data_IF_193840637863
#
_entry.id   IF_193840637863
#
_cell.length_a   1.000
_cell.length_b   1.000
_cell.length_c   1.000
_cell.angle_alpha   90.00
_cell.angle_beta   90.00
_cell.angle_gamma   90.00
#
_symmetry.space_group_name_H-M   'P 1'
#
loop_
_entity.id
_entity.type
_entity.pdbx_description
1 polymer ?
#
# COMPACT_ATOMS: atom_id res chain seq x y z
N UNK A 1 3.93 36.15 13.95
CA UNK A 1 3.98 34.77 14.38
C UNK A 1 3.26 33.67 13.70
N UNK A 2 2.59 34.01 12.90
CA UNK A 2 1.95 33.28 11.72
C UNK A 2 3.10 32.39 10.48
N UNK A 3 4.16 33.23 10.24
CA UNK A 3 5.18 32.41 9.47
C UNK A 3 5.97 31.42 10.27
N UNK A 4 6.28 31.75 11.50
CA UNK A 4 7.03 31.47 12.06
C UNK A 4 7.00 29.89 13.22
N UNK A 5 5.64 29.83 13.25
CA UNK A 5 4.32 28.93 13.26
C UNK A 5 4.32 27.61 11.97
N UNK A 6 4.33 28.05 10.97
CA UNK A 6 4.10 27.62 9.69
C UNK A 6 5.84 26.95 9.67
N UNK A 7 6.51 27.81 9.68
CA UNK A 7 7.92 27.19 9.19
C UNK A 7 8.45 26.25 10.77
N UNK A 8 8.02 26.25 11.95
CA UNK A 8 7.88 24.77 12.91
C UNK A 8 7.78 24.03 12.40
N UNK A 9 6.35 23.95 11.49
CA UNK A 9 5.42 23.12 11.52
C UNK A 9 5.97 22.10 10.13
N UNK A 10 6.58 22.72 8.71
CA UNK A 10 7.06 22.20 7.64
C UNK A 10 8.62 21.93 8.45
N UNK A 11 8.92 22.25 9.13
CA UNK A 11 10.43 21.13 9.83
C UNK A 11 10.33 20.18 10.37
N UNK A 12 9.16 19.90 11.39
CA UNK A 12 8.66 18.67 11.81
C UNK A 12 7.98 17.69 10.32
N UNK A 13 7.48 18.36 9.64
CA UNK A 13 6.94 17.50 8.84
C UNK A 13 8.04 16.88 8.01
N UNK A 14 9.57 17.95 7.62
CA UNK A 14 10.21 17.48 6.82
C UNK A 14 11.43 16.36 8.03
N UNK A 15 11.52 16.62 9.01
CA UNK A 15 12.51 15.66 10.08
C UNK A 15 11.83 14.53 10.08
N UNK A 16 10.18 14.35 10.26
CA UNK A 16 8.90 13.12 9.75
C UNK A 16 9.41 12.57 8.65
N UNK A 17 9.68 13.06 7.31
CA UNK A 17 9.87 12.31 6.11
C UNK A 17 11.78 11.90 6.21
N UNK A 18 11.92 12.47 6.86
CA UNK A 18 14.00 12.37 6.72
C UNK A 18 13.66 11.02 7.21
N UNK A 19 13.32 11.03 8.49
CA UNK A 19 13.07 9.55 9.66
C UNK A 19 12.48 8.40 8.71
N UNK A 20 11.46 8.39 7.85
CA UNK A 20 10.98 7.41 7.17
C UNK A 20 11.80 7.29 6.12
N UNK A 21 12.47 7.90 5.52
CA UNK A 21 13.35 7.36 4.49
C UNK A 21 14.78 6.94 4.57
N UNK A 22 15.08 7.69 5.91
CA UNK A 22 16.38 6.82 6.40
C UNK A 22 15.65 5.39 6.90
N UNK A 23 14.73 5.09 7.70
CA UNK A 23 14.33 3.47 7.78
C UNK A 23 14.36 2.69 6.97
N UNK A 24 13.95 3.22 5.66
CA UNK A 24 13.88 2.71 4.33
C UNK A 24 14.66 2.44 3.90
N UNK A 25 15.91 3.40 3.39
CA UNK A 25 17.06 2.90 3.38
C UNK A 25 17.92 1.82 3.68
N UNK A 26 18.09 1.27 4.57
CA UNK A 26 18.20 0.30 5.17
C UNK A 26 17.73 -0.63 5.60
N UNK A 27 16.21 -0.76 5.03
CA UNK A 27 15.73 -2.09 4.40
C UNK A 27 15.53 -2.50 2.63
N UNK A 28 15.90 -1.45 1.78
CA UNK A 28 16.20 -1.44 0.34
C UNK A 28 14.37 -1.38 -0.17
N UNK A 29 13.28 -1.16 0.34
CA UNK A 29 12.19 -0.57 0.45
C UNK A 29 11.74 0.71 -0.48
N UNK A 30 10.97 0.96 -0.92
CA UNK A 30 10.21 2.48 -1.12
C UNK A 30 9.42 2.81 -0.51
N UNK A 31 9.36 3.75 0.34
CA UNK A 31 8.32 4.06 1.39
C UNK A 31 6.93 4.14 1.04
N UNK A 32 6.00 3.88 1.58
CA UNK A 32 4.64 3.94 1.29
C UNK A 32 3.84 4.67 0.74
N UNK A 33 3.12 4.72 -0.55
CA UNK A 33 2.58 5.72 -0.60
C UNK A 33 1.63 6.39 0.35
N UNK A 34 0.31 5.18 0.99
CA UNK A 34 -0.50 5.73 1.95
C UNK A 34 -0.08 5.00 3.38
N UNK A 35 -0.11 5.63 3.95
CA UNK A 35 -0.07 5.19 5.41
C UNK A 35 -1.06 6.27 6.75
N UNK A 36 -1.31 6.00 7.56
CA UNK A 36 -1.84 6.17 8.86
C UNK A 36 -0.97 6.70 9.90
N UNK A 37 -1.08 7.59 10.68
CA UNK A 37 -1.02 7.52 12.03
C UNK A 37 -1.65 7.21 13.03
N UNK A 38 -1.83 6.05 13.93
CA UNK A 38 -2.50 6.07 14.82
C UNK A 38 -1.86 6.46 16.32
N UNK A 39 -2.93 6.68 17.11
CA UNK A 39 -2.46 6.00 18.77
C UNK A 39 -1.73 5.18 18.88
N UNK A 40 -0.48 4.93 19.83
CA UNK A 40 0.04 4.26 20.46
C UNK A 40 0.03 3.76 21.34
N UNK A 41 -1.13 3.51 22.55
CA UNK A 41 -1.30 3.46 23.96
C UNK A 41 -0.32 2.82 24.70
N UNK A 42 0.40 1.71 23.63
CA UNK A 42 1.76 0.61 24.63
C UNK A 42 3.08 1.56 24.81
N UNK A 43 3.34 2.65 24.42
CA UNK A 43 4.79 3.54 24.20
C UNK A 43 4.46 4.94 24.94
N UNK A 44 3.21 5.25 25.66
CA UNK A 44 3.40 6.25 26.30
C UNK A 44 1.82 7.47 26.17
N UNK A 45 1.60 8.00 26.37
CA UNK A 45 0.49 9.16 26.38
C UNK A 45 1.00 10.32 25.34
N UNK A 46 -0.33 10.06 24.05
CA UNK A 46 0.56 11.19 22.74
C UNK A 46 1.65 10.83 21.95
N UNK A 47 1.55 9.00 22.44
CA UNK A 47 3.02 8.81 21.09
C UNK A 47 1.95 8.06 19.88
N UNK A 48 2.64 8.58 19.01
CA UNK A 48 1.46 8.29 17.58
C UNK A 48 3.28 7.12 16.40
N UNK A 49 2.22 5.95 16.09
CA UNK A 49 3.23 5.42 15.10
C UNK A 49 2.62 5.23 13.87
N UNK A 50 3.39 5.10 12.84
CA UNK A 50 2.86 4.88 11.32
C UNK A 50 2.36 3.14 11.29
N UNK A 51 1.22 3.57 10.50
CA UNK A 51 0.55 2.07 10.30
C UNK A 51 0.16 2.37 8.64
N UNK A 52 0.76 1.43 8.04
CA UNK A 52 0.57 0.94 6.64
C UNK A 52 -0.40 0.96 6.00
N UNK A 53 -0.85 1.58 5.28
CA UNK A 53 -2.73 1.47 4.41
C UNK A 53 -2.52 0.61 3.25
N UNK A 54 -3.07 -0.30 3.36
CA UNK A 54 -3.08 -1.40 2.08
C UNK A 54 -4.41 -1.36 0.82
N UNK A 55 -3.97 -0.79 -0.05
CA UNK A 55 -5.06 -0.44 -0.72
C UNK A 55 -5.51 -1.54 -1.48
N UNK A 56 -5.59 -2.90 -1.87
CA UNK A 56 -5.87 -3.79 -2.51
C UNK A 56 -5.46 -4.89 -1.52
N UNK A 57 -6.68 -6.36 -1.90
CA UNK A 57 -6.39 -7.55 -1.56
C UNK A 57 -5.99 -7.75 -3.06
N UNK A 58 -5.25 -9.30 -3.54
CA UNK A 58 -4.41 -10.10 -4.35
C UNK A 58 -4.61 -11.34 -4.58
N UNK A 59 -5.80 -12.02 -4.71
CA UNK A 59 -5.62 -13.31 -4.47
C UNK A 59 -5.22 -14.04 -6.03
N UNK A 60 -4.28 -14.79 -6.04
CA UNK A 60 -2.96 -15.29 -7.09
C UNK A 60 -3.94 -16.66 -7.08
N UNK A 61 -4.48 -17.35 -8.05
CA UNK A 61 -4.96 -18.47 -8.56
C UNK A 61 -4.19 -18.98 -9.67
N UNK A 62 -4.24 -20.47 -10.04
CA UNK A 62 -3.49 -21.11 -10.71
C UNK A 62 -3.38 -20.61 -12.24
N UNK A 63 -5.17 -20.30 -12.51
CA UNK A 63 -4.66 -19.13 -13.87
C UNK A 63 -5.10 -17.50 -14.28
N UNK A 64 -4.55 -17.14 -12.85
CA UNK A 64 -4.97 -15.47 -13.09
C UNK A 64 -4.72 -14.88 -11.63
N UNK A 65 -6.17 -13.75 -11.55
CA UNK A 65 -5.56 -12.72 -10.45
C UNK A 65 -6.81 -12.60 -10.01
N UNK A 66 -7.57 -12.05 -8.49
CA UNK A 66 -8.95 -11.49 -8.26
C UNK A 66 -8.40 -10.40 -7.67
N UNK A 67 -8.63 -9.40 -7.57
CA UNK A 67 -8.13 -8.20 -6.96
C UNK A 67 -9.96 -7.56 -6.00
N UNK A 68 -9.61 -7.05 -5.09
CA UNK A 68 -10.37 -6.47 -4.64
C UNK A 68 -9.93 -5.38 -3.72
N UNK A 69 -11.00 -4.08 -3.43
CA UNK A 69 -10.27 -3.43 -2.59
C UNK A 69 -10.23 -3.58 -1.14
N UNK A 70 -8.91 -3.03 -0.63
CA UNK A 70 -8.31 -4.04 0.82
C UNK A 70 -9.71 -3.00 1.66
N UNK A 71 -10.45 -3.83 2.81
CA UNK A 71 -11.20 -2.77 3.85
C UNK A 71 -10.48 -2.63 4.99
N UNK A 72 -10.54 -0.87 4.79
CA UNK A 72 -9.34 -0.36 5.35
C UNK A 72 -10.70 -0.25 7.14
N UNK A 73 -11.68 -0.47 6.75
CA UNK A 73 -12.97 -0.39 7.99
C UNK A 73 -12.23 -0.71 9.65
N UNK A 74 -10.84 -1.89 9.10
CA UNK A 74 -11.27 -2.44 10.71
C UNK A 74 -10.13 -1.70 11.39
N UNK A 75 -8.94 -0.82 10.67
CA UNK A 75 -7.87 0.25 10.78
C UNK A 75 -8.69 0.97 12.28
N UNK A 76 -7.88 1.29 13.58
CA UNK A 76 -8.17 1.89 14.67
C UNK A 76 -8.36 3.19 13.98
N UNK A 77 -8.93 4.58 14.50
CA UNK A 77 -9.65 5.42 13.70
C UNK A 77 -8.21 5.83 13.37
N UNK A 78 -8.08 6.96 12.01
CA UNK A 78 -7.10 7.48 11.95
C UNK A 78 -6.81 8.78 12.75
N UNK A 79 -5.77 9.47 13.16
CA UNK A 79 -5.58 10.60 13.77
C UNK A 79 -5.53 11.99 12.51
N UNK A 80 -5.01 11.87 11.47
CA UNK A 80 -4.54 12.75 10.47
C UNK A 80 -4.31 12.45 9.30
N UNK A 81 -5.20 11.54 8.46
CA UNK A 81 -5.12 11.10 6.87
C UNK A 81 -6.69 10.47 7.06
N UNK A 82 -6.94 11.90 5.75
CA UNK A 82 -7.77 10.89 4.89
C UNK A 82 -7.45 9.87 3.75
N UNK A 83 -7.96 9.73 2.27
CA UNK A 83 -7.39 9.33 1.34
C UNK A 83 -6.36 10.49 0.59
N UNK A 84 -5.00 9.64 -0.25
CA UNK A 84 -4.25 10.46 -0.26
C UNK A 84 -4.61 11.39 -1.31
N UNK A 85 -4.39 12.75 -1.97
CA UNK A 85 -4.56 13.08 -3.16
C UNK A 85 -3.51 12.84 -4.29
N UNK A 86 -4.27 12.59 -5.53
CA UNK A 86 -3.92 12.11 -6.54
C UNK A 86 -3.83 10.80 -6.51
N UNK A 87 -5.14 10.53 -5.83
CA UNK A 87 -5.22 8.81 -5.77
C UNK A 87 -5.76 8.25 -7.74
N UNK A 88 -5.17 7.59 -8.58
CA UNK A 88 -5.98 7.04 -9.79
C UNK A 88 -7.42 6.69 -9.56
N UNK A 89 -8.10 6.95 -10.35
CA UNK A 89 -9.15 6.04 -10.20
C UNK A 89 -10.04 4.45 -10.17
N UNK A 90 -10.42 4.34 -8.85
CA UNK A 90 -9.96 2.82 -9.08
C UNK A 90 -10.64 2.13 -10.05
N UNK A 91 -10.23 0.95 -10.32
CA UNK A 91 -10.63 -0.28 -12.16
C UNK A 91 -11.44 -0.76 -11.19
N UNK A 92 -13.14 -0.20 -11.03
CA UNK A 92 -14.04 -0.91 -10.20
C UNK A 92 -14.93 -1.97 -11.28
N UNK A 93 -14.82 -2.10 -12.89
CA UNK A 93 -15.30 -3.20 -13.69
C UNK A 93 -14.12 -3.66 -13.16
N UNK A 94 -12.57 -4.25 -13.01
CA UNK A 94 -11.83 -5.12 -12.91
C UNK A 94 -11.89 -5.92 -11.46
N UNK A 95 -12.79 -5.04 -10.16
CA UNK A 95 -12.55 -5.51 -8.95
C UNK A 95 -13.93 -7.45 -9.03
N UNK A 96 -13.02 -8.14 -8.20
CA UNK A 96 -13.99 -9.75 -8.26
C UNK A 96 -14.13 -10.20 -9.13
N UNK A 97 -13.46 -10.31 -10.52
CA UNK A 97 -13.08 -10.92 -11.47
C UNK A 97 -12.11 -11.88 -11.75
N UNK A 98 -11.92 -12.65 -12.37
CA UNK A 98 -10.59 -13.69 -12.63
C UNK A 98 -9.56 -12.33 -14.16
N UNK A 99 -8.47 -12.12 -13.55
CA UNK A 99 -7.72 -10.95 -14.23
C UNK A 99 -6.72 -12.38 -14.88
N UNK A 100 -6.52 -11.78 -16.27
CA UNK A 100 -4.85 -12.25 -17.11
C UNK A 100 -4.11 -11.33 -16.33
N UNK A 101 -2.72 -12.04 -16.81
CA UNK A 101 -1.50 -11.35 -16.51
C UNK A 101 -1.40 -9.61 -16.22
N UNK A 102 -2.00 -9.88 -18.28
CA UNK A 102 -2.06 -8.73 -18.71
C UNK A 102 -3.35 -7.23 -18.37
N UNK A 103 -4.33 -8.45 -18.38
CA UNK A 103 -5.32 -7.13 -17.77
C UNK A 103 -5.26 -7.12 -15.90
N UNK A 104 -4.26 -7.72 -15.53
CA UNK A 104 -3.76 -7.08 -14.02
C UNK A 104 -2.92 -5.80 -14.34
N UNK A 105 -1.93 -6.64 -15.09
CA UNK A 105 -0.74 -5.21 -15.05
C UNK A 105 -1.35 -4.08 -15.72
N UNK A 106 -2.07 -4.15 -16.76
CA UNK A 106 -2.71 -2.77 -17.59
C UNK A 106 -3.64 -1.76 -16.42
N UNK A 107 -4.70 -2.61 -15.16
CA UNK A 107 -5.44 -2.46 -15.13
C UNK A 107 -4.96 -1.50 -13.54
N UNK A 108 -4.03 -1.51 -12.92
CA UNK A 108 -3.15 -1.82 -11.45
C UNK A 108 -1.83 -0.44 -12.05
N UNK A 109 -1.34 -0.94 -13.13
CA UNK A 109 -0.02 0.04 -13.54
C UNK A 109 -0.40 1.40 -13.41
N UNK A 110 -1.66 1.74 -13.00
CA UNK A 110 -1.75 3.80 -13.05
C UNK A 110 -1.20 3.77 -11.98
N UNK A 111 -1.39 2.72 -10.19
CA UNK A 111 -0.79 2.98 -9.23
C UNK A 111 0.49 3.11 -9.03
N UNK A 112 1.34 1.92 -9.72
CA UNK A 112 2.67 2.25 -9.60
C UNK A 112 2.73 3.44 -10.16
N UNK A 113 2.91 4.04 -11.45
CA UNK A 113 3.09 5.17 -12.12
C UNK A 113 3.06 6.53 -11.23
N UNK A 114 1.84 6.49 -10.09
CA UNK A 114 1.35 7.67 -9.30
C UNK A 114 2.30 7.66 -8.37
N UNK A 115 2.61 6.42 -7.51
CA UNK A 115 3.66 6.70 -6.79
C UNK A 115 4.91 6.34 -7.13
N UNK A 116 5.44 6.67 -8.56
CA UNK A 116 6.77 6.39 -8.77
C UNK A 116 6.90 8.04 -9.61
N UNK A 117 6.03 8.60 -10.08
CA UNK A 117 6.05 9.85 -10.47
C UNK A 117 5.72 11.18 -9.73
N UNK A 118 5.74 10.74 -7.86
CA UNK A 118 5.68 12.06 -6.68
C UNK A 118 4.32 12.46 -7.34
N UNK A 119 3.51 11.54 -8.03
CA UNK A 119 1.77 12.57 -7.41
C UNK A 119 1.61 12.24 -6.02
N UNK A 120 1.53 11.07 -5.70
CA UNK A 120 0.74 10.44 -4.32
C UNK A 120 1.91 11.35 -3.21
N UNK A 121 2.88 11.04 -3.25
CA UNK A 121 3.87 12.19 -1.70
C UNK A 121 5.02 12.64 -2.65
N UNK A 122 5.81 13.66 -2.34
CA UNK A 122 6.45 14.43 -2.78
C UNK A 122 7.86 13.56 -3.35
N UNK A 123 7.69 12.15 -3.00
CA UNK A 123 8.71 10.98 -3.00
C UNK A 123 8.84 9.93 -3.73
N UNK A 124 9.16 9.44 -4.36
CA UNK A 124 9.20 8.17 -5.07
C UNK A 124 8.28 7.33 -4.19
N UNK A 125 7.35 6.63 -3.96
CA UNK A 125 6.62 5.74 -2.78
C UNK A 125 5.93 4.39 -3.72
N UNK A 126 5.40 3.57 -3.00
CA UNK A 126 5.00 2.47 -3.55
C UNK A 126 3.76 2.25 -2.51
N UNK A 127 2.48 1.52 -3.43
CA UNK A 127 1.38 1.47 -2.70
C UNK A 127 1.43 -0.25 -2.16
N UNK A 128 1.00 -0.69 -1.06
CA UNK A 128 0.68 -1.84 -0.41
C UNK A 128 0.03 -2.66 -0.88
N UNK A 129 -0.25 -4.11 -1.04
CA UNK A 129 -1.17 -4.86 -1.23
C UNK A 129 -1.07 -6.30 -0.10
N UNK A 130 -1.89 -6.71 0.47
CA UNK A 130 -2.40 -7.99 0.82
C UNK A 130 -1.86 -9.15 0.07
N UNK A 131 -1.66 -10.68 -0.27
CA UNK A 131 -1.52 -11.35 -1.38
C UNK A 131 -2.34 -12.64 -0.92
N UNK A 132 -2.78 -13.24 -1.30
CA UNK A 132 -3.30 -14.46 -0.80
C UNK A 132 -3.10 -15.31 -1.91
N UNK A 133 -2.15 -16.95 -1.60
CA UNK A 133 -2.33 -18.03 -2.46
C UNK A 133 -3.26 -19.07 -2.24
N UNK A 134 -3.42 -19.05 -3.39
CA UNK A 134 -4.95 -20.07 -3.87
C UNK A 134 -4.33 -20.86 -4.96
N UNK A 135 -2.92 -20.96 -5.46
CA UNK A 135 -2.18 -21.66 -6.15
C UNK A 135 -2.71 -22.69 -5.88
N UNK A 136 -2.33 -23.97 -6.56
CA UNK A 136 -2.14 -25.56 -6.10
C UNK A 136 -1.13 -25.78 -5.46
N UNK A 137 -1.17 -27.35 -4.67
CA UNK A 137 0.04 -27.81 -4.45
C UNK A 137 1.25 -27.76 -5.31
N UNK A 138 0.70 -27.98 -6.75
CA UNK A 138 1.51 -28.70 -7.69
C UNK A 138 1.89 -27.48 -8.77
N UNK A 139 1.20 -26.39 -8.30
CA UNK A 139 1.60 -25.03 -9.60
C UNK A 139 2.69 -23.64 -8.23
N UNK A 140 3.20 -24.14 -7.76
CA UNK A 140 4.18 -23.19 -7.01
C UNK A 140 4.74 -22.63 -7.83
N UNK A 141 5.39 -23.05 -9.25
CA UNK A 141 6.19 -21.93 -9.99
C UNK A 141 5.00 -20.98 -10.78
N UNK A 142 4.04 -21.07 -10.99
CA UNK A 142 3.26 -19.84 -11.53
C UNK A 142 2.41 -18.82 -10.16
N UNK A 143 2.35 -19.72 -9.07
CA UNK A 143 2.03 -18.38 -8.15
C UNK A 143 4.00 -17.77 -8.21
N UNK A 144 4.64 -17.39 -7.84
CA UNK A 144 6.01 -17.08 -8.25
C UNK A 144 6.51 -16.05 -9.27
N UNK A 145 6.09 -16.79 -9.99
CA UNK A 145 5.70 -16.16 -11.78
C UNK A 145 4.74 -14.66 -11.29
N UNK A 146 3.38 -15.57 -10.66
CA UNK A 146 2.57 -14.04 -10.82
C UNK A 146 3.25 -13.18 -9.77
N UNK A 147 3.30 -13.66 -8.76
CA UNK A 147 3.74 -12.97 -7.40
C UNK A 147 5.11 -11.95 -7.94
N UNK A 148 5.81 -12.75 -8.76
CA UNK A 148 6.97 -11.05 -9.31
C UNK A 148 6.36 -10.02 -9.91
N UNK A 149 5.43 -10.15 -10.37
CA UNK A 149 4.40 -9.27 -11.22
C UNK A 149 3.39 -8.46 -10.21
N UNK A 150 3.53 -9.12 -9.03
CA UNK A 150 2.80 -8.33 -8.27
C UNK A 150 3.37 -7.19 -7.60
N UNK A 151 5.21 -8.12 -7.17
CA UNK A 151 6.32 -7.12 -6.56
C UNK A 151 6.75 -5.99 -7.63
N UNK A 152 6.61 -6.16 -8.65
CA UNK A 152 6.82 -5.39 -9.89
C UNK A 152 6.12 -3.81 -9.88
N UNK A 153 4.70 -3.52 -8.90
CA UNK A 153 3.85 -2.71 -9.00
C UNK A 153 4.04 -2.22 -7.36
N UNK A 154 3.87 -3.54 -6.70
CA UNK A 154 3.13 -2.83 -5.19
C UNK A 154 4.52 -3.72 -4.02
N UNK A 155 4.39 -2.87 -2.90
CA UNK A 155 4.68 -3.70 -2.22
C UNK A 155 3.83 -4.94 -1.32
N UNK A 156 3.93 -5.99 -1.40
CA UNK A 156 3.34 -7.24 -1.11
C UNK A 156 3.41 -7.46 0.46
N UNK A 157 2.50 -7.52 1.15
CA UNK A 157 2.32 -8.83 2.54
C UNK A 157 1.23 -10.22 2.22
N UNK A 158 2.40 -11.11 2.34
CA UNK A 158 1.46 -12.76 1.97
C UNK A 158 1.08 -13.00 3.07
N UNK A 159 -0.45 -12.46 3.21
CA UNK A 159 -1.79 -13.07 4.10
C UNK A 159 -1.63 -15.07 4.26
N UNK A 160 -1.68 -15.42 5.17
CA UNK A 160 -1.57 -16.45 5.45
C UNK A 160 -3.38 -16.73 5.58
N UNK A 161 -3.90 -15.87 6.59
CA UNK A 161 -5.36 -15.93 6.34
C UNK A 161 -6.24 -16.34 5.17
N UNK A 162 -7.59 -16.53 5.25
CA UNK A 162 -8.45 -16.96 4.28
C UNK A 162 -8.94 -15.30 3.37
N UNK A 163 -9.01 -15.81 2.50
CA UNK A 163 -9.83 -14.68 1.44
C UNK A 163 -10.87 -14.56 1.96
N UNK A 164 -10.57 -12.57 2.22
CA UNK A 164 -12.31 -11.81 2.50
C UNK A 164 -13.28 -12.05 1.73
N UNK A 165 -14.46 -12.65 2.16
CA UNK A 165 -15.38 -13.01 1.66
C UNK A 165 -16.59 -11.89 1.98
N UNK A 166 -17.33 -11.06 0.79
CA UNK A 166 -17.55 -9.93 1.09
C UNK A 166 -19.22 -10.15 1.39
#
# INVERSE_FOLDING_TARGET
ELAKSQLADEKEEVEKIAKILDSIKDKGRSPPCWFRLVSDTKSGPNTKRQKDVKIFDVKIEDDGFTVIKHNNDKIPRPIDFGNPSGLPAYPDALFGRKLTSKEFQSGFVPFFRAGDNNKIQPYKCVFMVDVYDYTSSTNKIGYKKRLKLVESMFAKFEEKSTWPSN
#
